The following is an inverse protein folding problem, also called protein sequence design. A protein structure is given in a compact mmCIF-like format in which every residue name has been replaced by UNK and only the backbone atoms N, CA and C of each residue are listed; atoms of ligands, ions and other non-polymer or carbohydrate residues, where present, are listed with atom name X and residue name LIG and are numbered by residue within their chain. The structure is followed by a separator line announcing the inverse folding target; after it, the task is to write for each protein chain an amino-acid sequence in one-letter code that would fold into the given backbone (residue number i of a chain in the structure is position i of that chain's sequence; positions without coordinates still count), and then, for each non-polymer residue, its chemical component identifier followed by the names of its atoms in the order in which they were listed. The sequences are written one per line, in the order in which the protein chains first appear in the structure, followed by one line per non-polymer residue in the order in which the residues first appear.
data_IF_504667136144
#
_entry.id   IF_504667136144
#
_cell.length_a   1.000
_cell.length_b   1.000
_cell.length_c   1.000
_cell.angle_alpha   90.00
_cell.angle_beta   90.00
_cell.angle_gamma   90.00
#
_symmetry.space_group_name_H-M   'P 1'
#
loop_
_entity.id
_entity.type
_entity.pdbx_description
1 polymer ?
#
# COMPACT_ATOMS: atom_id res chain seq x y z
N UNK A 1 19.51 11.29 -12.27
CA UNK A 1 18.48 11.55 -12.27
C UNK A 1 18.00 10.52 -11.18
N UNK A 2 17.57 10.55 -10.17
CA UNK A 2 17.24 9.63 -9.08
C UNK A 2 15.82 9.65 -8.83
N UNK A 3 15.57 7.86 -9.24
CA UNK A 3 13.99 7.29 -8.99
C UNK A 3 13.34 7.10 -7.34
N UNK A 4 12.61 8.01 -6.85
CA UNK A 4 12.14 7.67 -6.14
C UNK A 4 10.69 6.96 -6.01
N UNK A 5 10.34 6.48 -5.16
CA UNK A 5 9.29 5.00 -4.72
C UNK A 5 9.01 4.33 -6.10
N UNK A 6 9.73 3.92 -6.54
CA UNK A 6 9.61 2.58 -7.78
C UNK A 6 9.03 1.75 -7.17
N UNK A 7 7.98 1.55 -8.16
CA UNK A 7 6.85 0.23 -7.20
C UNK A 7 7.51 -0.90 -7.47
N UNK A 8 7.80 -2.03 -7.18
CA UNK A 8 8.30 -3.11 -6.96
C UNK A 8 7.26 -4.08 -7.62
N UNK A 9 6.35 -4.44 -6.44
CA UNK A 9 5.10 -5.28 -6.41
C UNK A 9 4.03 -5.00 -6.36
N UNK A 10 3.07 -5.19 -7.11
CA UNK A 10 1.60 -4.85 -6.53
C UNK A 10 1.13 -5.94 -6.48
N UNK A 11 0.10 -5.80 -5.14
CA UNK A 11 -0.40 -7.13 -4.75
C UNK A 11 -2.44 -6.65 -4.04
N UNK A 12 -3.27 -7.70 -4.43
CA UNK A 12 -4.59 -7.25 -3.91
C UNK A 12 -4.54 -8.13 -2.91
N UNK A 13 -4.97 -7.31 -1.97
CA UNK A 13 -5.69 -7.44 0.14
C UNK A 13 -6.44 -8.47 -0.67
N UNK A 14 -7.65 -7.92 -0.98
CA UNK A 14 -9.11 -8.57 -1.26
C UNK A 14 -9.77 -7.56 -1.02
N UNK A 15 -11.27 -7.63 -0.84
CA UNK A 15 -12.46 -6.85 -1.36
C UNK A 15 -12.40 -6.25 -0.04
N UNK A 16 -12.66 -4.85 -0.34
CA UNK A 16 -13.95 -4.06 0.82
C UNK A 16 -14.78 -3.60 0.42
N UNK A 17 -15.89 -3.84 1.22
CA UNK A 17 -17.50 -3.87 1.20
C UNK A 17 -18.05 -2.74 2.30
N UNK A 18 -17.22 -1.73 2.61
CA UNK A 18 -17.19 -0.39 3.21
C UNK A 18 -17.64 -0.96 4.99
N UNK A 19 -17.52 -2.13 5.38
CA UNK A 19 -17.14 -2.44 6.57
C UNK A 19 -15.76 -2.27 7.21
N UNK A 20 -15.15 -2.54 8.25
CA UNK A 20 -14.24 -2.72 8.86
C UNK A 20 -13.38 -4.07 8.69
N UNK A 21 -12.57 -4.14 8.21
CA UNK A 21 -11.64 -5.32 7.95
C UNK A 21 -9.39 -5.78 8.13
N UNK A 22 -9.48 -6.39 8.77
CA UNK A 22 -8.33 -6.76 8.58
C UNK A 22 -7.38 -7.18 7.46
N UNK A 23 -6.56 -6.72 6.65
CA UNK A 23 -5.84 -7.72 5.76
C UNK A 23 -4.09 -7.78 6.20
N UNK A 24 -3.26 -9.06 6.53
CA UNK A 24 -2.05 -9.02 6.19
C UNK A 24 -1.30 -8.25 5.66
N UNK A 25 -0.23 -7.60 5.81
CA UNK A 25 0.78 -6.85 5.09
C UNK A 25 2.09 -7.59 4.11
N UNK A 26 2.39 -7.78 3.16
CA UNK A 26 3.54 -7.46 2.91
C UNK A 26 5.01 -7.75 3.87
N UNK A 27 5.57 -8.68 4.64
CA UNK A 27 6.63 -8.58 5.49
C UNK A 27 7.57 -8.26 4.57
N UNK A 28 7.76 -8.60 3.42
CA UNK A 28 9.35 -9.20 2.60
C UNK A 28 9.96 -7.79 2.26
N UNK A 29 9.28 -6.65 2.11
CA UNK A 29 9.65 -5.05 1.67
C UNK A 29 11.32 -5.35 2.19
N UNK A 30 12.14 -4.66 1.39
CA UNK A 30 13.43 -4.92 1.87
C UNK A 30 13.68 -3.43 2.72
N UNK A 31 15.03 -3.33 3.24
CA UNK A 31 15.32 -2.08 4.33
C UNK A 31 15.30 -0.76 3.28
N UNK A 32 15.40 -0.50 2.36
CA UNK A 32 14.85 1.22 1.46
C UNK A 32 13.38 1.09 0.90
N UNK A 33 13.01 -0.43 1.54
CA UNK A 33 11.28 0.03 0.64
C UNK A 33 9.63 0.16 1.63
N UNK A 34 8.94 1.02 1.20
CA UNK A 34 8.29 1.58 1.48
C UNK A 34 6.89 0.31 1.58
N UNK A 35 6.00 0.26 2.40
CA UNK A 35 4.68 -0.36 1.43
C UNK A 35 3.57 0.78 1.76
N UNK A 36 2.97 0.86 0.98
CA UNK A 36 1.86 1.32 0.68
C UNK A 36 0.86 0.85 0.20
N UNK A 37 -0.30 0.87 0.99
CA UNK A 37 -1.92 0.43 0.97
C UNK A 37 -3.00 1.32 0.05
N UNK A 38 -3.64 1.17 -0.92
CA UNK A 38 -4.60 1.40 -1.50
C UNK A 38 -6.13 1.02 -1.19
N UNK A 39 -6.64 1.89 -0.67
CA UNK A 39 -8.49 1.43 -1.54
C UNK A 39 -8.69 1.57 -3.12
N UNK A 40 -8.42 0.99 -3.30
CA UNK A 40 -9.09 1.41 -5.24
C UNK A 40 -10.56 1.44 -5.40
N UNK A 41 -11.68 1.92 -6.26
CA UNK A 41 -13.01 1.55 -6.72
C UNK A 41 -13.02 0.66 -8.09
N UNK A 42 -13.60 -0.57 -7.59
CA UNK A 42 -13.47 -1.20 -8.49
C UNK A 42 -14.11 -1.05 -10.02
N UNK A 43 -14.76 0.23 -9.71
CA UNK A 43 -15.88 0.32 -11.34
C UNK A 43 -14.91 1.44 -12.01
N UNK A 44 -14.58 2.28 -11.43
CA UNK A 44 -13.72 3.52 -12.01
C UNK A 44 -12.12 3.52 -11.50
N UNK A 45 -12.20 2.65 -11.11
CA UNK A 45 -10.22 3.00 -10.23
C UNK A 45 -10.30 3.95 -9.60
N UNK A 46 -11.17 4.86 -9.09
CA UNK A 46 -10.33 5.82 -8.32
C UNK A 46 -9.73 5.40 -7.22
N UNK A 47 -8.63 6.06 -6.64
CA UNK A 47 -8.70 5.66 -5.51
C UNK A 47 -9.16 6.60 -4.15
N UNK A 48 -9.41 5.48 -3.06
CA UNK A 48 -10.69 6.54 -2.41
C UNK A 48 -9.70 6.26 -1.03
N UNK A 49 -8.93 6.40 -0.96
CA UNK A 49 -7.86 6.29 0.67
C UNK A 49 -6.51 5.37 0.45
N UNK A 50 -5.70 6.18 1.06
CA UNK A 50 -4.48 5.51 0.97
C UNK A 50 -3.34 5.52 2.33
N UNK A 51 -2.84 4.54 2.58
CA UNK A 51 -1.99 4.45 3.95
C UNK A 51 -0.46 3.81 3.29
N UNK A 52 0.74 4.83 4.22
CA UNK A 52 1.85 4.13 4.14
C UNK A 52 2.13 3.57 5.56
N UNK A 53 2.60 2.28 5.28
CA UNK A 53 3.81 2.16 6.32
C UNK A 53 4.39 2.95 6.62
N UNK A 54 4.91 3.65 8.40
CA UNK A 54 5.87 4.24 8.63
C UNK A 54 7.36 4.00 8.07
N UNK A 55 8.14 4.45 7.86
CA UNK A 55 9.68 4.05 7.57
C UNK A 55 10.25 4.20 9.05
N UNK A 56 10.92 2.93 9.58
CA UNK A 56 11.10 2.49 10.65
C UNK A 56 12.69 2.97 10.84
N UNK A 57 12.94 4.55 11.38
CA UNK A 57 14.12 5.33 11.93
C UNK A 57 13.64 7.33 11.17
N UNK A 58 12.89 7.34 11.12
CA UNK A 58 12.98 8.94 10.82
C UNK A 58 12.04 9.46 12.32
N UNK A 59 13.33 9.92 13.55
CA UNK A 59 12.66 11.13 14.45
C UNK A 59 12.62 12.06 13.81
#
# INVERSE_FOLDING_TARGET
MTHVNVVREVRRLGDWNGRPVLFPLPQDAGVDEGVVVLLQAKDDRRILSSAARPETGRD
#
